data_IF_427700888132
#
_entry.id   IF_427700888132
#
_cell.length_a   1.000
_cell.length_b   1.000
_cell.length_c   1.000
_cell.angle_alpha   90.00
_cell.angle_beta   90.00
_cell.angle_gamma   90.00
#
_symmetry.space_group_name_H-M   'P 1'
#
loop_
_entity.id
_entity.type
_entity.pdbx_description
1 polymer ?
#
# COMPACT_ATOMS: atom_id res chain seq x y z
N UNK A 1 6.34 84.74 -38.03
CA UNK A 1 7.27 84.82 -38.73
C UNK A 1 8.05 84.14 -38.49
N UNK A 2 8.63 83.03 -38.58
CA UNK A 2 9.69 82.65 -39.53
C UNK A 2 11.00 82.76 -38.79
N UNK A 3 11.54 81.94 -38.36
CA UNK A 3 12.78 81.63 -39.01
C UNK A 3 13.63 80.35 -38.06
N UNK A 4 14.10 79.80 -39.10
CA UNK A 4 14.94 78.06 -38.54
C UNK A 4 16.12 78.14 -38.33
N UNK A 5 16.68 77.48 -37.85
CA UNK A 5 18.56 76.63 -38.76
C UNK A 5 19.36 76.87 -37.00
N UNK A 6 20.29 75.81 -36.34
CA UNK A 6 21.15 75.90 -35.89
C UNK A 6 21.58 74.36 -35.12
N UNK A 7 22.21 73.41 -35.62
CA UNK A 7 22.99 72.72 -35.73
C UNK A 7 23.83 72.67 -34.44
N UNK A 8 24.26 71.61 -33.32
CA UNK A 8 24.56 71.15 -32.53
C UNK A 8 25.13 69.96 -31.43
N UNK A 9 26.17 69.48 -32.13
CA UNK A 9 26.14 67.84 -31.39
C UNK A 9 26.62 68.15 -29.85
N UNK A 10 25.94 67.09 -29.67
CA UNK A 10 27.01 66.79 -28.02
C UNK A 10 26.01 64.85 -27.29
N UNK A 11 27.49 64.25 -27.05
CA UNK A 11 27.32 62.61 -27.02
C UNK A 11 26.63 62.64 -25.68
N UNK A 12 25.92 61.28 -26.10
CA UNK A 12 24.94 60.52 -24.82
C UNK A 12 26.41 59.94 -23.94
N UNK A 13 26.45 60.33 -22.83
CA UNK A 13 27.18 58.94 -21.36
C UNK A 13 25.94 59.09 -20.40
N UNK A 14 25.31 58.03 -20.34
CA UNK A 14 24.68 57.66 -19.12
C UNK A 14 24.84 56.24 -18.89
N UNK A 15 25.77 55.57 -18.36
CA UNK A 15 26.45 54.68 -16.90
C UNK A 15 24.85 53.65 -16.93
N UNK A 16 25.52 52.55 -17.05
CA UNK A 16 25.36 51.00 -16.44
C UNK A 16 26.04 50.84 -15.23
N UNK A 17 24.89 50.24 -14.33
CA UNK A 17 25.32 49.94 -12.57
C UNK A 17 26.43 49.07 -13.03
N UNK A 18 26.79 49.12 -11.69
CA UNK A 18 28.30 47.69 -11.60
C UNK A 18 27.96 46.61 -10.27
N UNK A 19 28.59 45.28 -11.01
CA UNK A 19 28.97 44.35 -10.50
C UNK A 19 27.97 43.13 -9.55
N UNK A 20 28.13 42.05 -8.97
CA UNK A 20 29.49 41.42 -8.48
C UNK A 20 29.08 39.60 -8.46
N UNK A 21 30.22 39.22 -9.06
CA UNK A 21 30.74 37.94 -8.60
C UNK A 21 29.77 36.69 -7.78
N UNK A 22 29.39 35.89 -8.40
CA UNK A 22 29.75 34.61 -6.85
C UNK A 22 29.77 33.10 -8.34
N UNK A 23 31.08 32.70 -8.29
CA UNK A 23 31.64 31.37 -9.15
C UNK A 23 32.58 31.03 -7.45
N UNK A 24 31.92 30.51 -7.08
CA UNK A 24 32.50 29.09 -6.11
C UNK A 24 31.20 28.07 -5.80
N UNK A 25 32.02 26.77 -5.60
CA UNK A 25 31.28 25.54 -5.16
C UNK A 25 30.25 24.82 -6.65
N UNK A 26 31.32 24.49 -7.28
CA UNK A 26 31.00 22.64 -8.05
C UNK A 26 31.86 21.83 -6.84
N UNK A 27 31.01 20.73 -6.44
CA UNK A 27 31.19 19.99 -5.66
C UNK A 27 31.37 18.62 -6.73
N UNK A 28 32.37 18.23 -7.08
CA UNK A 28 32.24 17.29 -7.70
C UNK A 28 31.86 15.79 -7.11
N UNK A 29 30.98 15.17 -7.67
CA UNK A 29 30.85 13.55 -6.93
C UNK A 29 31.12 12.79 -8.69
N UNK A 30 32.68 12.24 -9.05
CA UNK A 30 32.65 11.19 -9.97
C UNK A 30 32.03 10.43 -9.77
N UNK A 31 30.97 9.30 -9.70
CA UNK A 31 30.65 7.97 -10.07
C UNK A 31 30.94 7.83 -11.72
N UNK A 32 32.08 6.69 -11.29
CA UNK A 32 32.68 6.35 -12.60
C UNK A 32 31.40 5.31 -12.64
N UNK A 33 30.97 5.83 -13.86
CA UNK A 33 29.87 4.58 -14.67
C UNK A 33 30.58 3.34 -15.40
N UNK A 34 30.85 1.95 -14.89
CA UNK A 34 31.65 1.44 -16.21
C UNK A 34 30.54 0.79 -17.25
N UNK A 35 31.34 1.56 -18.38
CA UNK A 35 30.47 0.63 -19.73
C UNK A 35 30.91 -0.34 -19.85
N UNK A 36 29.96 -1.52 -19.62
CA UNK A 36 29.92 -2.63 -20.08
C UNK A 36 29.40 -2.52 -21.46
N UNK A 37 30.06 -2.39 -22.22
CA UNK A 37 30.10 -2.50 -24.43
C UNK A 37 29.67 -4.60 -24.13
N UNK A 38 28.15 -4.71 -24.47
CA UNK A 38 28.10 -6.15 -25.25
C UNK A 38 27.44 -5.71 -26.48
N UNK A 39 28.21 -6.06 -27.25
CA UNK A 39 27.53 -5.53 -28.62
C UNK A 39 26.77 -7.35 -29.17
N UNK A 40 25.66 -6.64 -30.11
CA UNK A 40 25.49 -8.15 -31.00
C UNK A 40 24.41 -8.94 -30.01
N UNK A 41 23.09 -9.00 -30.13
CA UNK A 41 22.36 -9.71 -31.34
C UNK A 41 21.18 -8.74 -31.65
N UNK A 42 20.64 -8.97 -33.24
CA UNK A 42 19.65 -8.39 -33.54
C UNK A 42 18.49 -9.63 -33.88
N UNK A 43 17.44 -8.88 -33.32
CA UNK A 43 15.83 -9.74 -34.51
C UNK A 43 15.06 -8.44 -34.31
N UNK A 44 14.55 -8.16 -35.58
CA UNK A 44 13.61 -7.41 -36.05
C UNK A 44 12.06 -8.15 -34.97
N UNK A 45 11.45 -7.16 -34.60
CA UNK A 45 9.95 -7.00 -33.86
C UNK A 45 9.57 -5.80 -34.84
N UNK A 46 8.44 -6.02 -35.94
CA UNK A 46 7.44 -5.09 -36.41
C UNK A 46 6.13 -5.47 -35.15
N UNK A 47 5.79 -4.04 -35.10
CA UNK A 47 4.96 -3.13 -34.40
C UNK A 47 3.57 -3.36 -34.97
N UNK A 48 2.83 -4.53 -34.84
CA UNK A 48 1.44 -4.29 -35.65
C UNK A 48 0.46 -4.38 -34.86
N UNK A 49 0.29 -2.81 -34.45
CA UNK A 49 -0.71 -2.89 -33.50
C UNK A 49 -2.37 -2.77 -34.75
N UNK A 50 -2.95 -4.30 -33.84
CA UNK A 50 -4.57 -4.16 -34.30
C UNK A 50 -5.26 -4.02 -33.28
N UNK A 51 -5.79 -2.50 -33.56
CA UNK A 51 -6.80 -2.04 -32.58
C UNK A 51 -8.20 -2.32 -33.38
N UNK A 52 -8.51 -3.73 -33.45
CA UNK A 52 -9.93 -4.01 -33.54
C UNK A 52 -10.97 -3.47 -32.37
N UNK A 53 -11.98 -2.27 -32.77
CA UNK A 53 -12.77 -1.58 -32.18
C UNK A 53 -13.88 -2.35 -32.64
N UNK A 54 -14.70 -2.94 -31.28
CA UNK A 54 -15.57 -3.60 -31.78
C UNK A 54 -16.94 -2.36 -31.49
N UNK A 55 -17.60 -2.36 -32.09
CA UNK A 55 -18.45 -0.83 -31.40
C UNK A 55 -20.24 -1.92 -31.91
N UNK A 56 -20.99 -1.53 -31.21
CA UNK A 56 -21.97 -2.28 -31.00
C UNK A 56 -23.20 -0.73 -31.22
N UNK A 57 -23.92 -0.71 -32.19
CA UNK A 57 -24.57 0.04 -31.69
C UNK A 57 -26.01 -0.14 -31.43
N UNK A 58 -26.55 0.15 -30.22
CA UNK A 58 -28.28 0.32 -29.92
C UNK A 58 -28.52 1.61 -29.99
N UNK A 59 -29.99 1.49 -31.62
CA UNK A 59 -30.72 2.62 -31.35
C UNK A 59 -31.59 2.44 -30.16
N UNK A 60 -32.50 3.87 -30.00
CA UNK A 60 -33.89 3.47 -29.54
C UNK A 60 -34.35 3.72 -28.18
N UNK A 61 -34.88 4.87 -27.55
CA UNK A 61 -35.50 5.87 -27.96
C UNK A 61 -35.79 6.73 -26.82
N UNK A 62 -35.78 7.97 -26.40
CA UNK A 62 -36.26 8.74 -25.31
C UNK A 62 -38.11 9.08 -25.30
N UNK A 63 -37.82 8.69 -24.26
CA UNK A 63 -39.35 8.62 -23.49
C UNK A 63 -39.45 9.75 -22.45
N UNK A 64 -40.46 11.06 -22.44
CA UNK A 64 -40.64 11.60 -21.96
C UNK A 64 -41.52 11.48 -20.23
N UNK A 65 -40.81 12.38 -19.58
CA UNK A 65 -41.78 13.10 -18.26
C UNK A 65 -43.09 13.01 -18.19
N UNK A 66 -43.33 12.60 -17.04
CA UNK A 66 -44.87 13.15 -16.37
C UNK A 66 -44.69 13.99 -14.75
N UNK A 67 -45.33 15.12 -14.26
CA UNK A 67 -44.95 16.01 -13.81
C UNK A 67 -45.95 15.50 -12.37
N UNK A 68 -45.40 15.64 -11.09
CA UNK A 68 -46.28 15.95 -9.46
C UNK A 68 -46.94 14.81 -9.09
N UNK A 69 -46.64 15.01 -7.78
CA UNK A 69 -47.93 15.16 -6.52
C UNK A 69 -46.56 15.57 -5.48
N UNK A 70 -46.89 16.40 -4.23
CA UNK A 70 -47.21 16.95 -2.77
C UNK A 70 -48.11 16.19 -2.38
N UNK A 71 -48.14 15.78 -1.24
CA UNK A 71 -48.85 16.57 -0.09
C UNK A 71 -47.72 17.27 1.22
N UNK A 72 -48.56 17.44 1.68
CA UNK A 72 -47.88 19.11 3.12
C UNK A 72 -48.43 18.43 4.24
N UNK A 73 -48.01 18.08 5.43
CA UNK A 73 -48.61 18.44 7.13
C UNK A 73 -47.27 18.72 7.73
N UNK A 74 -47.25 19.85 8.13
CA UNK A 74 -47.49 20.89 9.16
C UNK A 74 -46.77 21.08 10.43
N UNK A 75 -46.15 22.27 10.53
CA UNK A 75 -45.86 22.84 12.30
C UNK A 75 -45.93 22.53 13.61
N UNK A 76 -45.18 22.70 14.03
CA UNK A 76 -45.11 23.66 15.37
C UNK A 76 -43.32 23.43 16.25
N UNK A 77 -42.81 24.66 15.78
CA UNK A 77 -43.21 25.93 16.76
C UNK A 77 -43.12 25.60 18.25
N UNK A 78 -41.77 25.67 18.61
CA UNK A 78 -41.84 26.58 20.32
C UNK A 78 -40.40 27.06 20.42
N UNK A 79 -40.09 28.23 19.84
CA UNK A 79 -39.59 29.27 21.29
C UNK A 79 -38.46 28.99 22.29
N UNK A 80 -37.39 29.84 21.90
CA UNK A 80 -36.67 30.42 23.04
C UNK A 80 -36.89 31.00 24.11
N UNK A 81 -36.28 31.11 25.14
CA UNK A 81 -35.76 32.31 25.73
C UNK A 81 -34.79 32.61 26.07
N UNK A 82 -34.08 33.91 25.93
CA UNK A 82 -32.71 34.00 26.52
C UNK A 82 -32.88 34.72 28.37
N UNK A 83 -32.07 35.04 28.87
CA UNK A 83 -31.28 35.65 29.99
C UNK A 83 -30.09 34.91 30.39
N UNK A 84 -28.88 35.60 31.22
CA UNK A 84 -28.74 37.48 31.26
C UNK A 84 -27.92 37.11 31.68
N UNK A 85 -26.61 38.15 31.27
CA UNK A 85 -25.63 39.06 32.93
C UNK A 85 -24.77 38.64 33.74
N UNK A 86 -23.65 38.14 33.56
CA UNK A 86 -22.83 39.01 34.37
C UNK A 86 -20.97 38.87 34.01
N UNK A 87 -20.51 40.36 34.68
CA UNK A 87 -19.03 40.48 34.20
C UNK A 87 -18.24 40.89 35.56
N UNK A 88 -17.09 40.29 35.62
CA UNK A 88 -16.43 40.21 36.63
C UNK A 88 -14.89 39.33 36.89
N UNK A 89 -14.00 40.05 36.41
CA UNK A 89 -12.68 40.81 37.06
C UNK A 89 -12.79 40.64 38.19
N UNK A 90 -11.07 40.15 38.46
CA UNK A 90 -10.44 40.66 39.57
C UNK A 90 -9.05 39.47 39.40
N UNK A 91 -7.74 39.98 38.78
CA UNK A 91 -6.90 40.42 39.20
C UNK A 91 -5.93 39.57 39.85
N UNK A 92 -4.25 39.49 39.23
CA UNK A 92 -2.96 38.81 39.80
C UNK A 92 -2.71 38.59 41.40
N UNK A 93 -2.33 37.92 41.65
CA UNK A 93 -1.23 37.32 42.78
C UNK A 93 -0.34 36.73 42.50
N UNK A 94 0.64 36.42 41.64
CA UNK A 94 2.20 36.38 41.90
C UNK A 94 2.71 35.96 42.91
N UNK A 95 3.87 34.66 43.19
CA UNK A 95 5.10 34.81 43.80
C UNK A 95 5.42 33.46 43.69
N UNK A 96 7.01 33.42 43.02
CA UNK A 96 8.20 33.15 43.38
C UNK A 96 8.22 31.11 43.83
N UNK A 97 8.87 30.34 43.01
CA UNK A 97 9.89 29.21 43.58
C UNK A 97 10.40 29.69 44.82
N UNK A 98 11.16 28.84 45.07
CA UNK A 98 13.09 28.86 44.93
C UNK A 98 13.18 27.39 45.47
N UNK A 99 14.32 27.39 44.77
CA UNK A 99 15.18 25.81 44.75
C UNK A 99 15.95 26.24 45.85
N UNK A 100 16.82 25.21 46.88
CA UNK A 100 17.75 25.50 47.20
C UNK A 100 18.60 24.07 47.27
N UNK A 101 20.02 24.06 47.29
CA UNK A 101 20.79 23.38 46.94
C UNK A 101 22.18 23.69 47.90
N UNK A 102 22.61 22.42 47.82
CA UNK A 102 23.78 22.13 49.16
C UNK A 102 23.82 21.96 50.13
N UNK A 103 25.05 20.90 51.12
CA UNK A 103 26.14 21.19 51.69
C UNK A 103 26.91 19.44 51.79
N UNK A 104 28.08 19.11 51.56
CA UNK A 104 28.75 18.21 51.28
C UNK A 104 29.76 18.38 52.89
N UNK A 105 29.97 17.46 53.39
CA UNK A 105 31.67 17.60 53.95
C UNK A 105 32.35 16.28 55.08
N UNK A 106 33.08 15.51 54.81
CA UNK A 106 33.72 14.13 54.81
C UNK A 106 34.27 13.83 56.61
N UNK A 107 34.42 12.26 56.54
CA UNK A 107 35.77 11.78 57.39
C UNK A 107 36.50 10.96 56.61
N UNK A 108 37.62 10.48 56.81
CA UNK A 108 39.04 9.79 56.46
C UNK A 108 39.26 8.45 56.90
N UNK A 109 39.43 7.66 56.16
CA UNK A 109 40.79 6.80 56.16
C UNK A 109 41.09 5.98 57.53
N UNK A 110 41.26 4.51 57.41
CA UNK A 110 42.61 3.28 57.89
C UNK A 110 42.61 2.47 56.72
N UNK A 111 44.14 2.42 56.68
CA UNK A 111 44.57 1.37 55.60
C UNK A 111 45.33 0.37 56.65
N UNK A 112 45.43 -1.09 55.83
CA UNK A 112 46.71 -2.34 56.19
C UNK A 112 46.14 -2.93 54.97
N UNK A 113 47.64 -4.13 54.37
CA UNK A 113 48.22 -4.06 53.63
C UNK A 113 47.96 -5.28 52.49
N UNK A 114 48.98 -4.98 51.56
CA UNK A 114 48.94 -5.30 50.33
C UNK A 114 49.29 -6.95 50.11
N UNK A 115 48.38 -7.47 49.59
CA UNK A 115 48.43 -8.94 49.05
C UNK A 115 48.97 -9.05 47.28
N UNK A 116 50.07 -9.47 47.04
CA UNK A 116 50.16 -9.36 45.39
C UNK A 116 49.03 -9.65 44.33
N UNK A 117 48.87 -8.63 43.15
CA UNK A 117 48.02 -9.13 42.27
C UNK A 117 48.01 -10.10 41.22
N UNK A 118 47.36 -11.53 41.72
CA UNK A 118 47.33 -12.74 40.79
C UNK A 118 47.02 -11.97 39.21
N UNK A 119 47.79 -11.76 37.72
CA UNK A 119 47.61 -11.79 36.66
C UNK A 119 45.65 -12.52 36.25
N UNK A 120 45.21 -11.59 36.33
CA UNK A 120 43.74 -12.25 35.73
C UNK A 120 44.04 -12.78 34.01
N UNK A 121 43.85 -13.76 34.01
CA UNK A 121 43.08 -14.13 32.16
C UNK A 121 42.69 -12.92 31.35
N UNK A 122 43.94 -12.83 30.26
CA UNK A 122 43.35 -11.94 29.38
C UNK A 122 42.29 -12.95 28.43
N UNK A 123 41.44 -12.12 28.94
CA UNK A 123 39.62 -12.34 27.63
C UNK A 123 40.47 -11.91 26.12
N UNK A 124 40.73 -13.28 25.23
CA UNK A 124 40.92 -13.41 23.91
C UNK A 124 39.63 -12.83 23.32
N UNK A 125 39.79 -11.67 22.92
CA UNK A 125 39.60 -10.79 21.82
C UNK A 125 39.34 -11.76 21.01
N UNK A 126 38.00 -11.90 20.43
CA UNK A 126 37.35 -13.21 19.42
C UNK A 126 37.64 -11.88 17.95
N UNK A 127 38.91 -12.94 17.79
CA UNK A 127 39.38 -12.19 15.79
C UNK A 127 38.10 -11.57 15.02
N UNK A 128 38.28 -10.64 14.62
CA UNK A 128 36.77 -10.21 13.91
C UNK A 128 36.77 -11.27 12.73
N UNK A 129 35.43 -11.68 12.19
CA UNK A 129 35.22 -12.55 11.55
C UNK A 129 35.67 -11.80 9.86
N UNK A 130 36.30 -12.45 8.66
CA UNK A 130 36.54 -11.91 7.54
C UNK A 130 35.09 -11.46 6.95
N UNK A 131 35.67 -10.25 6.14
CA UNK A 131 34.02 -9.62 5.81
C UNK A 131 33.41 -11.38 4.52
N UNK A 132 34.30 -11.96 4.86
CA UNK A 132 34.08 -13.23 3.54
C UNK A 132 33.25 -14.58 4.45
N UNK A 133 33.67 -14.52 5.55
CA UNK A 133 32.86 -15.03 7.00
C UNK A 133 31.35 -14.64 7.26
N UNK A 134 31.38 -13.11 6.97
CA UNK A 134 30.15 -12.54 7.86
C UNK A 134 29.03 -12.36 6.10
N UNK A 135 29.71 -12.30 4.62
CA UNK A 135 29.13 -12.46 3.99
C UNK A 135 28.38 -13.93 3.62
N UNK A 136 29.27 -14.84 3.94
CA UNK A 136 28.65 -16.28 3.95
C UNK A 136 27.89 -16.72 5.24
N UNK A 137 27.78 -16.48 6.49
CA UNK A 137 27.06 -16.20 7.53
C UNK A 137 25.84 -15.35 7.36
N UNK A 138 25.66 -13.99 6.20
CA UNK A 138 24.69 -14.03 6.11
C UNK A 138 23.83 -14.03 5.17
N UNK A 139 24.59 -14.97 3.85
CA UNK A 139 23.57 -15.82 2.98
C UNK A 139 23.11 -17.01 3.72
N UNK A 140 23.60 -17.74 4.98
CA UNK A 140 23.16 -18.96 5.34
C UNK A 140 21.72 -18.21 6.00
N UNK A 141 21.87 -17.20 6.69
CA UNK A 141 20.44 -16.64 7.41
C UNK A 141 19.56 -16.38 6.35
N UNK A 142 20.08 -15.84 5.29
CA UNK A 142 18.75 -15.72 4.59
C UNK A 142 18.34 -16.76 3.84
N UNK A 143 19.17 -17.87 3.28
CA UNK A 143 18.44 -19.21 3.44
C UNK A 143 17.76 -19.70 4.21
N UNK A 144 18.06 -19.82 5.52
CA UNK A 144 17.41 -20.59 6.70
C UNK A 144 16.04 -19.55 6.49
N UNK A 145 15.90 -17.84 6.27
CA UNK A 145 14.79 -17.68 6.56
C UNK A 145 13.79 -17.85 5.39
N UNK A 146 14.23 -17.58 4.49
CA UNK A 146 13.67 -18.05 3.00
C UNK A 146 12.75 -19.59 3.37
N UNK A 147 13.82 -20.93 4.04
CA UNK A 147 13.33 -21.77 4.05
C UNK A 147 12.32 -22.10 5.32
N UNK A 148 12.16 -21.47 6.36
CA UNK A 148 10.90 -21.03 7.54
C UNK A 148 9.86 -20.42 6.82
N UNK A 149 10.07 -19.07 6.03
CA UNK A 149 9.04 -18.57 5.54
C UNK A 149 8.23 -19.47 4.51
N UNK A 150 9.16 -20.26 3.50
CA UNK A 150 8.19 -20.81 2.85
C UNK A 150 7.42 -22.16 3.49
N UNK A 151 7.87 -22.68 4.42
CA UNK A 151 7.79 -23.83 5.53
C UNK A 151 5.94 -23.18 6.02
N UNK A 152 5.90 -21.87 6.85
CA UNK A 152 4.67 -21.57 7.09
C UNK A 152 3.67 -20.84 6.08
N UNK A 153 4.23 -20.59 4.72
CA UNK A 153 3.59 -19.92 4.09
C UNK A 153 2.57 -20.89 3.36
N UNK A 154 2.21 -22.26 3.62
CA UNK A 154 0.88 -23.12 3.18
C UNK A 154 0.52 -22.97 1.69
N UNK A 155 0.88 -24.03 0.93
CA UNK A 155 0.77 -24.35 -0.02
C UNK A 155 -0.23 -24.49 -0.53
N UNK A 156 -0.93 -23.35 -1.15
CA UNK A 156 -2.56 -24.40 -1.81
C UNK A 156 -2.32 -25.29 -2.74
N UNK A 157 -3.34 -26.65 -2.50
CA UNK A 157 -4.20 -27.20 -3.60
C UNK A 157 -3.43 -26.97 -5.33
N UNK A 158 -2.71 -27.51 -6.14
CA UNK A 158 -2.68 -27.30 -7.54
C UNK A 158 -3.95 -27.18 -8.14
N UNK A 159 -4.19 -26.07 -9.05
CA UNK A 159 -5.18 -25.57 -9.64
C UNK A 159 -5.82 -26.52 -10.80
N UNK A 160 -6.64 -27.28 -11.22
CA UNK A 160 -6.97 -27.37 -12.83
C UNK A 160 -6.79 -26.27 -14.14
N UNK A 161 -7.05 -26.71 -14.63
CA UNK A 161 -7.07 -25.22 -15.93
C UNK A 161 -8.27 -24.60 -15.95
N UNK A 162 -8.21 -23.79 -15.86
CA UNK A 162 -9.81 -22.83 -15.76
C UNK A 162 -9.88 -22.11 -17.30
N UNK A 163 -8.76 -22.16 -17.89
CA UNK A 163 -9.00 -21.37 -19.35
C UNK A 163 -8.82 -22.24 -20.32
N UNK A 164 -9.72 -22.16 -21.29
CA UNK A 164 -10.66 -23.31 -22.71
C UNK A 164 -9.02 -23.60 -23.27
N UNK A 165 -8.64 -22.31 -24.01
CA UNK A 165 -7.29 -22.82 -24.46
C UNK A 165 -6.62 -23.44 -23.74
N UNK A 166 -6.01 -23.21 -22.50
CA UNK A 166 -5.24 -24.15 -21.87
C UNK A 166 -5.61 -25.54 -21.22
N UNK A 167 -6.71 -25.82 -21.46
CA UNK A 167 -7.54 -26.91 -21.68
C UNK A 167 -7.13 -27.98 -22.90
N UNK A 168 -7.04 -26.97 -24.00
CA UNK A 168 -6.53 -27.70 -25.18
C UNK A 168 -5.46 -27.78 -25.24
N UNK A 169 -4.70 -27.07 -24.77
CA UNK A 169 -3.36 -27.12 -25.29
C UNK A 169 -2.80 -28.26 -24.28
N UNK A 170 -3.34 -28.30 -22.64
CA UNK A 170 -2.82 -29.71 -22.15
C UNK A 170 -3.27 -31.05 -22.92
N UNK A 171 -4.39 -31.33 -23.81
CA UNK A 171 -4.58 -32.16 -24.14
C UNK A 171 -4.04 -32.43 -25.62
N UNK A 172 -3.61 -31.27 -26.28
CA UNK A 172 -2.78 -31.87 -27.06
C UNK A 172 -0.86 -32.15 -26.64
N UNK A 173 -0.84 -31.41 -25.51
CA UNK A 173 0.52 -31.81 -25.01
C UNK A 173 0.75 -33.55 -24.63
N UNK A 174 -0.53 -33.63 -24.00
CA UNK A 174 -0.43 -35.05 -23.56
C UNK A 174 -0.62 -36.30 -24.77
N UNK A 175 -1.65 -35.95 -25.58
CA UNK A 175 -1.28 -36.45 -27.38
C UNK A 175 -0.43 -36.25 -28.41
N UNK A 176 1.02 -35.77 -27.57
CA UNK A 176 2.21 -35.51 -28.50
C UNK A 176 2.75 -36.63 -28.58
N UNK A 177 3.30 -36.27 -30.29
CA UNK A 177 4.68 -37.13 -30.73
C UNK A 177 5.81 -37.47 -30.04
N UNK A 178 6.36 -38.37 -29.72
CA UNK A 178 7.48 -38.60 -29.22
C UNK A 178 8.62 -37.57 -29.60
N UNK A 179 9.62 -36.69 -29.20
CA UNK A 179 10.59 -35.67 -30.17
C UNK A 179 9.82 -34.40 -30.47
N UNK A 180 8.89 -34.43 -30.38
CA UNK A 180 8.23 -32.78 -30.71
C UNK A 180 8.80 -31.68 -29.62
N UNK A 181 9.48 -30.68 -30.22
CA UNK A 181 9.79 -29.26 -29.19
C UNK A 181 8.07 -28.75 -29.19
N UNK A 182 8.30 -28.22 -27.43
CA UNK A 182 6.89 -27.88 -26.94
C UNK A 182 7.18 -26.74 -27.37
N UNK A 183 7.76 -25.76 -28.24
CA UNK A 183 6.99 -24.38 -28.64
C UNK A 183 6.30 -24.58 -29.73
N UNK A 184 7.04 -25.95 -31.08
CA UNK A 184 6.37 -26.25 -32.53
C UNK A 184 4.81 -26.90 -31.91
N UNK A 185 4.73 -27.49 -30.76
CA UNK A 185 3.44 -27.44 -30.43
C UNK A 185 2.69 -26.50 -29.81
N UNK A 186 2.55 -25.49 -29.41
CA UNK A 186 2.27 -24.82 -28.96
C UNK A 186 1.41 -23.89 -30.09
N UNK A 187 2.98 -23.50 -31.37
CA UNK A 187 2.28 -23.14 -32.41
C UNK A 187 1.29 -23.42 -33.57
N UNK A 188 1.02 -25.20 -33.30
CA UNK A 188 0.25 -25.90 -34.04
C UNK A 188 -0.89 -25.54 -33.28
N UNK A 189 -0.85 -25.62 -32.27
CA UNK A 189 -2.08 -25.87 -31.53
C UNK A 189 -3.12 -24.31 -31.65
N UNK A 190 -1.97 -23.54 -31.51
CA UNK A 190 -2.57 -22.12 -31.65
C UNK A 190 -3.55 -21.56 -33.00
N UNK A 191 -2.96 -22.61 -34.00
CA UNK A 191 -3.39 -22.64 -35.33
C UNK A 191 -5.04 -22.95 -35.28
N UNK A 192 -4.70 -24.62 -35.03
CA UNK A 192 -6.09 -25.39 -34.79
C UNK A 192 -7.18 -25.04 -33.78
N UNK A 193 -6.95 -24.41 -32.83
CA UNK A 193 -7.55 -23.52 -31.53
C UNK A 193 -8.15 -22.89 -33.08
N UNK A 194 -7.75 -21.89 -33.21
CA UNK A 194 -8.97 -20.49 -34.31
C UNK A 194 -8.85 -21.57 -35.06
N UNK A 195 -9.48 -22.49 -35.63
CA UNK A 195 -9.92 -23.16 -36.87
C UNK A 195 -11.00 -24.21 -35.84
N UNK A 196 -11.05 -24.60 -34.43
CA UNK A 196 -11.80 -25.12 -34.04
C UNK A 196 -13.42 -24.36 -34.24
N UNK A 197 -14.47 -25.23 -34.45
CA UNK A 197 -15.68 -25.74 -34.55
C UNK A 197 -16.04 -24.36 -33.22
N UNK A 198 -17.54 -23.70 -33.20
CA UNK A 198 -18.18 -23.22 -32.40
C UNK A 198 -18.53 -24.17 -31.00
N UNK A 199 -19.02 -25.40 -31.52
CA UNK A 199 -19.55 -26.37 -30.67
C UNK A 199 -18.39 -27.19 -29.90
N UNK A 200 -16.74 -27.51 -30.61
CA UNK A 200 -16.04 -27.55 -29.95
C UNK A 200 -15.24 -26.73 -28.85
N UNK A 201 -15.71 -25.61 -29.18
CA UNK A 201 -15.50 -24.68 -28.19
C UNK A 201 -16.10 -24.40 -26.99
N UNK A 202 -17.53 -24.56 -27.34
CA UNK A 202 -18.36 -24.99 -26.21
C UNK A 202 -18.11 -25.95 -25.23
N UNK A 203 -17.09 -27.34 -25.75
CA UNK A 203 -17.16 -28.46 -24.85
C UNK A 203 -16.00 -27.89 -23.97
N UNK A 204 -14.86 -26.95 -24.39
CA UNK A 204 -14.02 -26.43 -23.64
C UNK A 204 -13.93 -25.43 -22.42
N UNK A 205 -15.21 -24.54 -23.09
CA UNK A 205 -15.87 -23.76 -22.04
C UNK A 205 -16.79 -24.24 -21.04
N UNK A 206 -17.48 -25.56 -20.92
CA UNK A 206 -18.19 -26.27 -20.16
C UNK A 206 -17.09 -26.52 -19.21
N UNK A 207 -15.76 -27.25 -19.68
CA UNK A 207 -15.12 -27.66 -18.86
C UNK A 207 -14.50 -26.85 -17.92
N UNK A 208 -13.94 -25.58 -18.56
CA UNK A 208 -13.45 -24.50 -18.18
C UNK A 208 -14.38 -24.37 -16.97
N UNK A 209 -15.59 -24.29 -16.89
CA UNK A 209 -16.36 -23.61 -16.00
C UNK A 209 -16.16 -24.89 -14.51
N UNK A 210 -16.56 -26.21 -15.30
CA UNK A 210 -16.72 -27.15 -13.97
C UNK A 210 -15.21 -27.00 -13.34
N UNK A 211 -14.07 -26.85 -13.85
CA UNK A 211 -13.11 -27.17 -13.44
C UNK A 211 -12.55 -25.57 -12.45
N UNK A 212 -13.11 -24.84 -12.73
CA UNK A 212 -13.39 -23.70 -12.18
C UNK A 212 -14.21 -23.65 -10.69
N UNK A 213 -15.90 -24.11 -10.91
CA UNK A 213 -16.22 -24.69 -9.70
C UNK A 213 -15.65 -25.42 -8.94
N UNK A 214 -15.16 -26.48 -9.10
CA UNK A 214 -14.15 -27.91 -8.38
C UNK A 214 -13.05 -27.15 -7.57
N UNK A 215 -12.15 -26.61 -8.42
CA UNK A 215 -10.80 -25.48 -7.63
C UNK A 215 -11.63 -24.84 -7.02
N UNK A 216 -12.65 -23.68 -6.87
CA UNK A 216 -13.04 -23.24 -5.93
C UNK A 216 -13.80 -23.70 -4.70
N UNK A 217 -13.93 -24.71 -5.04
CA UNK A 217 -14.64 -26.22 -3.54
C UNK A 217 -13.58 -26.72 -3.00
N UNK A 218 -12.44 -26.73 -3.82
CA UNK A 218 -11.12 -27.57 -3.57
C UNK A 218 -10.37 -26.54 -2.63
N UNK A 219 -10.72 -25.30 -2.74
CA UNK A 219 -9.71 -24.01 -2.31
C UNK A 219 -10.47 -24.16 -1.26
N UNK A 220 -11.89 -23.95 -0.87
CA UNK A 220 -12.51 -23.55 0.60
C UNK A 220 -12.49 -24.91 1.40
N UNK A 221 -12.61 -26.20 0.98
CA UNK A 221 -12.36 -26.74 1.82
C UNK A 221 -10.78 -27.03 2.26
N UNK A 222 -9.61 -26.76 1.46
CA UNK A 222 -8.66 -26.31 1.61
C UNK A 222 -8.02 -25.40 3.00
N UNK A 223 -9.09 -24.44 2.46
CA UNK A 223 -8.69 -23.32 3.74
C UNK A 223 -9.76 -23.60 5.12
N UNK A 224 -10.48 -23.79 5.03
CA UNK A 224 -11.48 -24.55 5.94
C UNK A 224 -10.97 -25.49 7.18
N UNK A 225 -10.00 -26.36 6.25
CA UNK A 225 -9.08 -27.76 7.16
C UNK A 225 -8.41 -27.06 7.89
N UNK A 226 -7.67 -25.66 7.70
CA UNK A 226 -6.83 -24.82 8.95
C UNK A 226 -7.52 -23.62 9.43
N UNK A 227 -6.78 -23.41 10.34
CA UNK A 227 -7.09 -22.45 11.70
C UNK A 227 -7.21 -21.69 11.18
N UNK A 228 -8.06 -20.30 11.15
CA UNK A 228 -7.73 -18.76 10.94
C UNK A 228 -6.13 -18.34 10.96
N UNK A 229 -5.73 -18.69 12.64
CA UNK A 229 -4.72 -18.07 12.80
C UNK A 229 -3.94 -18.25 12.29
N UNK A 230 -3.35 -19.95 11.80
CA UNK A 230 -2.66 -20.49 10.56
C UNK A 230 -2.72 -19.56 9.47
N UNK A 231 -3.92 -19.79 8.66
CA UNK A 231 -3.75 -18.93 7.83
C UNK A 231 -3.55 -17.35 7.59
N UNK A 232 -3.51 -16.55 9.14
CA UNK A 232 -2.67 -15.24 8.93
C UNK A 232 -1.51 -15.40 9.08
N UNK A 233 -1.26 -16.23 9.78
CA UNK A 233 0.70 -16.17 9.80
C UNK A 233 1.31 -16.84 8.54
N UNK A 234 0.38 -18.27 8.09
CA UNK A 234 1.02 -18.36 6.37
C UNK A 234 0.88 -16.88 5.79
N UNK A 235 -0.03 -16.17 5.84
CA UNK A 235 -0.29 -14.83 4.81
C UNK A 235 0.47 -13.82 5.56
N UNK A 236 1.07 -13.70 6.29
CA UNK A 236 2.43 -12.75 6.82
C UNK A 236 3.64 -13.83 6.55
N UNK A 237 3.73 -15.05 6.43
CA UNK A 237 5.05 -15.10 6.02
C UNK A 237 5.50 -15.00 4.40
N UNK A 238 3.89 -15.19 3.17
CA UNK A 238 3.96 -14.84 2.11
C UNK A 238 4.05 -13.52 1.69
N UNK A 239 3.96 -12.74 2.83
CA UNK A 239 3.55 -10.97 2.67
C UNK A 239 5.34 -10.96 2.83
N UNK A 240 6.00 -11.63 3.85
CA UNK A 240 7.45 -11.29 3.66
C UNK A 240 8.14 -11.86 2.83
N UNK A 241 7.89 -13.29 2.15
CA UNK A 241 8.69 -13.71 1.11
C UNK A 241 8.29 -13.11 -0.37
N UNK A 242 7.08 -11.59 -0.57
CA UNK A 242 7.09 -11.12 -1.33
C UNK A 242 7.95 -9.79 -1.30
N UNK A 243 8.52 -9.65 -0.12
CA UNK A 243 8.92 -8.39 0.28
C UNK A 243 10.45 -8.86 -0.56
N UNK A 244 11.13 -9.85 -0.12
CA UNK A 244 12.58 -10.68 0.02
C UNK A 244 12.59 -10.89 -1.48
N UNK A 245 11.75 -11.35 -2.36
CA UNK A 245 12.12 -11.79 -3.71
C UNK A 245 12.16 -10.87 -4.53
N UNK A 246 11.62 -9.74 -4.05
CA UNK A 246 11.31 -8.23 -5.09
C UNK A 246 10.60 -8.55 -6.64
N UNK A 247 10.68 -8.00 -7.71
CA UNK A 247 9.54 -8.09 -8.67
C UNK A 247 9.85 -9.41 -10.09
N UNK A 248 10.39 -10.20 -9.26
CA UNK A 248 11.14 -10.87 -10.14
C UNK A 248 10.47 -12.44 -10.49
N UNK A 249 9.80 -12.59 -9.54
CA UNK A 249 9.37 -13.94 -8.89
C UNK A 249 7.57 -14.50 -8.95
N UNK A 250 6.76 -15.43 -9.42
CA UNK A 250 5.94 -15.37 -8.90
C UNK A 250 5.63 -15.49 -7.42
N UNK A 251 4.96 -14.58 -7.08
CA UNK A 251 4.57 -14.27 -5.89
C UNK A 251 3.29 -14.97 -5.19
N UNK A 252 3.51 -15.69 -4.11
CA UNK A 252 2.34 -16.40 -3.62
C UNK A 252 1.22 -15.32 -2.79
N UNK A 253 0.06 -15.30 -3.89
CA UNK A 253 -1.32 -14.34 -2.93
C UNK A 253 -1.52 -14.66 -1.60
N UNK A 254 -2.52 -13.54 -1.33
CA UNK A 254 -2.95 -13.84 -0.03
C UNK A 254 -4.11 -14.91 0.24
N UNK A 255 -3.88 -16.03 0.75
CA UNK A 255 -5.39 -16.71 1.26
C UNK A 255 -6.19 -15.41 1.68
N UNK A 256 -7.13 -16.04 1.11
CA UNK A 256 -8.39 -15.74 1.68
C UNK A 256 -9.32 -16.38 2.06
N UNK A 257 -9.60 -15.97 3.44
CA UNK A 257 -10.48 -16.79 4.59
C UNK A 257 -11.67 -15.61 5.08
N UNK A 258 -12.71 -15.91 4.91
CA UNK A 258 -13.91 -15.35 5.55
C UNK A 258 -14.12 -15.14 6.71
N UNK A 259 -13.42 -16.17 7.78
CA UNK A 259 -13.48 -16.36 8.88
C UNK A 259 -12.88 -15.35 9.83
N UNK A 260 -11.67 -14.67 8.93
CA UNK A 260 -10.31 -13.73 9.57
C UNK A 260 -11.27 -12.26 9.72
N UNK A 261 -11.04 -12.01 11.25
CA UNK A 261 -12.25 -10.46 11.34
C UNK A 261 -10.94 -9.32 10.77
N UNK A 262 -12.12 -8.69 9.75
CA UNK A 262 -11.79 -7.66 9.00
C UNK A 262 -11.53 -6.16 10.15
N UNK A 263 -10.15 -5.87 9.84
CA UNK A 263 -9.93 -4.26 10.55
C UNK A 263 -11.25 -3.62 10.49
N UNK A 264 -11.10 -2.77 11.69
CA UNK A 264 -11.73 -1.61 12.22
C UNK A 264 -11.70 -0.44 11.07
N UNK A 265 -12.70 0.32 10.70
CA UNK A 265 -11.97 1.25 9.57
C UNK A 265 -12.32 2.44 10.57
N UNK A 266 -11.82 3.58 10.29
CA UNK A 266 -11.58 5.12 10.75
C UNK A 266 -12.42 6.03 9.90
N UNK A 267 -12.67 6.96 11.45
CA UNK A 267 -14.12 7.78 10.80
C UNK A 267 -13.60 8.11 9.57
N UNK A 268 -13.05 8.71 9.27
CA UNK A 268 -12.48 9.40 7.73
C UNK A 268 -13.12 7.79 6.74
N UNK A 269 -12.94 7.35 6.31
CA UNK A 269 -13.32 5.99 5.97
C UNK A 269 -14.72 5.50 6.14
N UNK A 270 -15.40 5.97 7.23
CA UNK A 270 -16.64 5.99 7.11
C UNK A 270 -17.56 7.15 6.28
N UNK A 271 -17.00 8.15 6.64
CA UNK A 271 -17.15 9.31 5.92
C UNK A 271 -16.99 9.12 4.19
N UNK A 272 -16.34 8.47 3.85
CA UNK A 272 -15.82 8.04 2.67
C UNK A 272 -17.03 7.30 1.73
N UNK A 273 -17.09 6.00 3.22
CA UNK A 273 -18.13 5.02 2.33
C UNK A 273 -19.57 5.57 2.56
N UNK A 274 -19.86 6.14 3.46
CA UNK A 274 -21.23 7.12 2.85
C UNK A 274 -21.11 8.06 1.72
N UNK A 275 -20.21 8.87 1.42
CA UNK A 275 -20.14 10.16 0.19
C UNK A 275 -20.14 8.65 -1.32
N UNK A 276 -19.09 7.61 -0.92
CA UNK A 276 -19.61 6.93 -2.41
C UNK A 276 -20.87 6.26 -2.07
N UNK A 277 -21.75 6.25 -1.07
CA UNK A 277 -23.01 5.44 -1.20
C UNK A 277 -24.32 6.45 -1.78
N UNK A 278 -23.65 7.85 -1.42
CA UNK A 278 -24.70 9.04 -1.92
C UNK A 278 -24.63 9.06 -3.68
N UNK A 279 -23.81 8.18 -4.26
CA UNK A 279 -23.43 8.50 -5.93
C UNK A 279 -22.96 9.71 -6.25
N UNK A 280 -22.73 10.69 -5.60
CA UNK A 280 -22.43 12.39 -6.12
C UNK A 280 -20.99 12.07 -7.01
N UNK A 281 -20.19 10.84 -6.78
CA UNK A 281 -19.22 11.30 -6.72
C UNK A 281 -19.05 9.48 -8.34
N UNK A 282 -20.33 9.04 -8.63
CA UNK A 282 -20.16 8.62 -9.89
C UNK A 282 -19.69 9.52 -11.24
N UNK A 283 -19.42 8.64 -11.91
CA UNK A 283 -18.80 9.00 -12.78
C UNK A 283 -16.83 9.84 -12.77
N UNK A 284 -17.17 10.05 -11.72
CA UNK A 284 -15.65 10.93 -11.50
C UNK A 284 -14.49 9.95 -11.31
N UNK A 285 -13.40 10.15 -11.87
CA UNK A 285 -12.27 9.32 -12.26
C UNK A 285 -11.43 9.22 -10.44
N UNK A 286 -11.69 8.11 -9.96
CA UNK A 286 -11.23 7.43 -8.40
C UNK A 286 -10.18 8.64 -7.59
N UNK A 287 -8.79 8.77 -8.07
CA UNK A 287 -7.98 10.10 -7.80
C UNK A 287 -8.85 11.17 -7.87
N UNK A 288 -9.68 11.49 -8.55
CA UNK A 288 -10.14 13.03 -8.15
C UNK A 288 -11.01 12.91 -7.63
N UNK A 289 -11.56 12.16 -7.58
CA UNK A 289 -12.98 11.90 -6.45
C UNK A 289 -12.33 11.74 -4.85
N UNK A 290 -11.02 11.23 -4.77
CA UNK A 290 -10.98 10.60 -3.27
C UNK A 290 -10.00 12.00 -3.08
N UNK A 291 -9.50 13.11 -3.52
CA UNK A 291 -8.95 14.00 -3.55
C UNK A 291 -9.97 15.22 -2.84
N UNK A 292 -11.25 15.19 -3.57
CA UNK A 292 -12.48 16.11 -2.90
C UNK A 292 -12.82 15.12 -1.82
N UNK A 293 -12.88 14.32 -1.51
CA UNK A 293 -13.36 13.42 -0.67
C UNK A 293 -12.43 14.07 0.72
N UNK A 294 -10.83 13.98 0.26
CA UNK A 294 -9.71 14.29 1.80
C UNK A 294 -9.75 16.02 1.83
N UNK A 295 -10.71 16.60 1.19
CA UNK A 295 -10.51 18.26 0.83
C UNK A 295 -12.45 18.46 1.92
N UNK A 296 -13.35 17.93 1.54
CA UNK A 296 -14.19 17.91 2.30
C UNK A 296 -13.75 17.14 3.62
N UNK A 297 -13.44 15.78 3.98
CA UNK A 297 -13.14 15.01 5.03
C UNK A 297 -12.51 16.79 6.07
N UNK A 298 -11.27 17.21 5.71
CA UNK A 298 -10.82 18.38 6.57
C UNK A 298 -11.61 19.64 6.94
N UNK A 299 -12.52 20.06 5.74
CA UNK A 299 -13.64 21.06 6.41
C UNK A 299 -14.12 20.69 6.92
N UNK A 300 -14.75 19.36 7.49
CA UNK A 300 -15.57 18.99 8.63
C UNK A 300 -15.60 19.73 9.50
N UNK A 301 -17.04 20.30 10.60
CA UNK A 301 -16.36 20.53 11.17
C UNK A 301 -16.29 19.90 12.30
N UNK A 302 -15.73 20.20 13.93
CA UNK A 302 -15.23 18.73 14.55
C UNK A 302 -16.58 18.50 15.54
N UNK A 303 -17.56 18.70 15.31
CA UNK A 303 -18.90 18.05 15.51
C UNK A 303 -19.58 16.74 14.62
N UNK A 304 -19.18 17.34 13.10
CA UNK A 304 -19.39 16.50 12.20
C UNK A 304 -18.79 15.43 12.22
N UNK A 305 -16.99 15.66 12.82
CA UNK A 305 -16.18 14.32 12.52
C UNK A 305 -16.76 14.04 14.05
N UNK A 306 -17.02 14.11 14.99
CA UNK A 306 -17.60 13.53 16.39
C UNK A 306 -18.54 12.32 15.91
N UNK A 307 -19.45 12.63 15.27
CA UNK A 307 -20.32 11.85 14.81
C UNK A 307 -19.37 10.12 14.06
N UNK A 308 -18.42 10.68 13.36
CA UNK A 308 -17.84 9.77 12.66
C UNK A 308 -16.44 8.77 13.48
N UNK A 309 -16.20 9.73 14.79
CA UNK A 309 -15.48 8.69 15.56
C UNK A 309 -15.97 8.04 16.89
N UNK A 310 -17.14 8.35 17.03
CA UNK A 310 -17.88 7.78 17.72
C UNK A 310 -18.26 6.17 16.69
N UNK A 311 -18.72 6.38 15.74
CA UNK A 311 -18.75 5.04 14.69
C UNK A 311 -17.08 4.49 14.61
N UNK A 312 -15.86 5.00 14.76
CA UNK A 312 -14.49 4.43 14.70
C UNK A 312 -15.18 3.83 16.16
N UNK A 313 -14.95 4.20 17.43
CA UNK A 313 -14.79 4.13 18.28
C UNK A 313 -15.59 2.10 18.57
N UNK A 314 -16.67 2.60 18.38
CA UNK A 314 -18.09 1.20 18.25
C UNK A 314 -17.12 -0.22 17.28
N UNK A 315 -16.70 0.42 16.27
CA UNK A 315 -15.55 -0.23 15.14
C UNK A 315 -14.77 -1.07 15.93
N UNK A 316 -13.60 -0.38 16.47
CA UNK A 316 -12.90 -0.88 17.25
C UNK A 316 -13.33 -1.40 17.85
N UNK A 317 -14.36 -1.40 18.65
CA UNK A 317 -14.54 -2.26 19.80
C UNK A 317 -15.38 -3.76 19.26
N UNK A 318 -16.34 -3.85 18.52
CA UNK A 318 -16.53 -4.96 17.79
C UNK A 318 -15.34 -5.87 17.04
N UNK A 319 -14.21 -4.96 16.37
CA UNK A 319 -13.46 -5.97 16.18
C UNK A 319 -12.05 -7.11 16.92
N UNK A 320 -12.42 -5.76 18.26
CA UNK A 320 -11.54 -6.19 19.28
C UNK A 320 -12.19 -7.58 19.94
N UNK A 321 -13.83 -7.94 19.82
CA UNK A 321 -14.38 -8.98 20.17
C UNK A 321 -14.68 -9.85 19.17
N UNK A 322 -14.86 -9.14 17.78
CA UNK A 322 -14.70 -10.15 16.70
C UNK A 322 -13.08 -10.96 16.88
N UNK A 323 -12.19 -10.76 16.81
CA UNK A 323 -10.69 -10.91 16.87
C UNK A 323 -10.75 -11.72 18.55
N UNK A 324 -10.87 -11.50 19.39
CA UNK A 324 -11.18 -12.43 20.66
C UNK A 324 -11.95 -13.82 20.18
N UNK A 325 -12.86 -13.57 19.90
CA UNK A 325 -13.28 -14.70 19.10
C UNK A 325 -13.00 -15.66 18.62
N UNK A 326 -12.24 -15.37 17.30
CA UNK A 326 -11.49 -16.27 16.71
C UNK A 326 -10.24 -16.26 16.88
N UNK A 327 -9.15 -15.55 17.17
CA UNK A 327 -8.23 -15.88 17.95
C UNK A 327 -7.83 -16.42 19.28
N UNK A 328 -9.22 -16.31 19.97
CA UNK A 328 -8.87 -16.35 21.61
C UNK A 328 -7.62 -15.45 22.02
N UNK A 329 -7.11 -14.25 21.50
CA UNK A 329 -6.42 -13.22 22.26
C UNK A 329 -6.54 -11.95 21.71
N UNK A 330 -6.32 -10.83 21.97
CA UNK A 330 -6.59 -9.60 21.80
C UNK A 330 -5.30 -9.04 20.77
N UNK A 331 -6.46 -8.45 20.26
CA UNK A 331 -5.45 -7.54 18.71
C UNK A 331 -4.03 -7.15 19.34
N UNK A 332 -3.00 -7.32 18.38
CA UNK A 332 -1.71 -6.40 18.40
C UNK A 332 -2.54 -4.93 18.21
N UNK A 333 -2.01 -4.29 19.17
CA UNK A 333 -2.14 -2.76 19.23
C UNK A 333 -3.15 -2.03 19.11
N UNK A 334 -4.41 -2.78 19.52
CA UNK A 334 -5.83 -1.95 19.99
C UNK A 334 -5.82 -2.32 21.85
N UNK A 335 -5.46 -1.20 22.58
CA UNK A 335 -5.41 -1.34 23.80
C UNK A 335 -6.52 0.03 23.69
N UNK A 336 -7.38 -0.43 24.26
CA UNK A 336 -8.57 0.55 24.35
C UNK A 336 -8.19 0.99 25.80
N UNK A 337 -7.67 2.38 26.11
CA UNK A 337 -7.55 2.70 26.99
C UNK A 337 -8.96 3.07 27.72
N UNK A 338 -9.27 2.09 28.11
CA UNK A 338 -11.26 2.72 28.90
C UNK A 338 -10.45 3.88 30.17
N UNK A 339 -11.00 4.81 29.83
CA UNK A 339 -10.96 5.79 30.70
C UNK A 339 -12.14 6.29 31.45
#
# INVERSE_FOLDING_TARGET
MLSSIGRASVRRVVTRSPQSTTRAAQGIWQFQRANIENANNTSNRSQVNNTTRRSYATATKAIAKPKASKPSVTSRVVQKPANSVNKKVVAKKTVKKPAKKLVKKPIKKARKPVAKPAKKPVKRVKKPKSEAQLAAAAALKKTANLKALKAVALQAPDAKPTKPWLLYVSDMIVNREPGQSFGDIIQATANKWKNLSPAELEVYNRRANENKAENAAAYKKWVESHTPDEIRQANLARAALRRLKGNKAKKPSNIKDERQPKRALSAQFFFHRERWASGDLKGIRIPDATALLFKEWNELSPAQKQVYKEREVAAKQAYVEEHRAVFKRDPPHTKIEVK
#
